data_IF_946319689245
#
_entry.id   IF_946319689245
#
_cell.length_a   1.000
_cell.length_b   1.000
_cell.length_c   1.000
_cell.angle_alpha   90.00
_cell.angle_beta   90.00
_cell.angle_gamma   90.00
#
_symmetry.space_group_name_H-M   'P 1'
#
loop_
_entity.id
_entity.type
_entity.pdbx_description
1 polymer ?
#
# COMPACT_ATOMS: atom_id res chain seq x y z
N UNK A 1 -1.71 -6.96 -3.72
CA UNK A 1 -0.92 -6.19 -2.77
C UNK A 1 -0.31 -5.20 -3.50
N UNK A 2 -0.44 -3.73 -3.15
CA UNK A 2 0.34 -2.67 -3.38
C UNK A 2 1.71 -2.69 -2.43
N UNK A 3 3.02 -2.89 -3.47
CA UNK A 3 4.59 -2.04 -2.31
C UNK A 3 4.45 -0.65 -1.95
N UNK A 4 4.88 -0.07 -2.73
CA UNK A 4 4.36 1.47 -2.71
C UNK A 4 4.41 2.59 -4.14
N UNK A 5 4.55 4.04 -3.84
CA UNK A 5 3.82 4.86 -5.15
C UNK A 5 5.54 4.15 -6.35
N UNK A 6 4.74 3.76 -7.58
CA UNK A 6 5.48 3.47 -8.61
C UNK A 6 6.90 3.94 -8.78
N UNK A 7 7.22 5.05 -8.34
CA UNK A 7 8.37 5.91 -7.74
C UNK A 7 9.25 4.83 -7.27
N UNK A 8 8.60 4.44 -6.46
CA UNK A 8 9.80 3.88 -4.82
C UNK A 8 9.19 2.29 -4.34
N UNK A 9 8.58 1.71 -6.04
CA UNK A 9 8.21 0.58 -5.65
C UNK A 9 9.60 -0.34 -5.48
N UNK A 10 10.33 -0.20 -6.71
CA UNK A 10 11.57 -1.13 -6.70
C UNK A 10 12.69 -0.92 -5.58
N UNK A 11 12.64 0.17 -4.63
CA UNK A 11 13.41 0.32 -4.22
C UNK A 11 13.09 -0.24 -2.30
N UNK A 12 11.36 -0.32 -2.19
CA UNK A 12 11.16 -0.88 -1.43
C UNK A 12 10.41 -2.34 -1.29
N UNK A 13 10.45 -2.95 -1.97
CA UNK A 13 10.70 -4.89 -3.06
C UNK A 13 12.08 -4.86 -2.89
N UNK A 14 12.90 -3.82 -3.01
CA UNK A 14 14.62 -4.08 -2.96
C UNK A 14 15.20 -4.93 -4.34
N UNK A 15 14.18 -4.46 -5.14
CA UNK A 15 14.57 -4.68 -6.55
C UNK A 15 14.39 -3.58 -7.30
N UNK A 16 15.52 -2.51 -8.15
CA UNK A 16 15.38 -1.23 -8.17
C UNK A 16 15.43 -1.24 -9.75
N UNK A 17 15.78 -2.20 -10.45
CA UNK A 17 15.28 -2.36 -11.63
C UNK A 17 13.76 -3.32 -12.08
N UNK A 18 12.90 -3.12 -11.01
CA UNK A 18 11.59 -3.73 -10.80
C UNK A 18 10.80 -3.41 -12.11
N UNK A 19 10.14 -3.99 -13.01
CA UNK A 19 9.35 -3.95 -14.42
C UNK A 19 8.69 -3.95 -13.51
N UNK A 20 7.88 -2.58 -13.79
CA UNK A 20 6.23 -1.77 -12.94
C UNK A 20 5.31 -2.17 -14.40
N UNK A 21 5.61 -2.61 -15.52
CA UNK A 21 3.74 -2.84 -16.56
C UNK A 21 3.51 -4.09 -16.38
N UNK A 22 4.13 -5.31 -15.32
CA UNK A 22 2.88 -6.63 -15.32
C UNK A 22 1.94 -5.60 -13.77
N UNK A 23 2.88 -4.99 -12.80
CA UNK A 23 2.05 -4.57 -12.06
C UNK A 23 1.20 -3.30 -12.65
N UNK A 24 1.03 -2.50 -12.92
CA UNK A 24 0.08 -1.95 -13.85
C UNK A 24 -1.14 -2.35 -14.44
N UNK A 25 -0.57 -3.45 -15.61
CA UNK A 25 -1.37 -4.31 -15.93
C UNK A 25 -2.46 -5.02 -14.86
N UNK A 26 -1.95 -5.51 -14.15
CA UNK A 26 -2.47 -6.01 -12.97
C UNK A 26 -3.68 -5.12 -12.22
N UNK A 27 -3.45 -4.07 -11.63
CA UNK A 27 -4.01 -3.00 -11.22
C UNK A 27 -5.25 -2.71 -11.91
N UNK A 28 -4.85 -2.64 -13.25
CA UNK A 28 -5.77 -2.49 -14.23
C UNK A 28 -7.14 -3.20 -14.89
N UNK A 29 -6.63 -4.34 -14.63
CA UNK A 29 -7.37 -5.67 -14.54
C UNK A 29 -8.48 -6.01 -13.66
N UNK A 30 -7.90 -5.71 -12.09
CA UNK A 30 -8.93 -5.18 -11.01
C UNK A 30 -9.93 -4.62 -11.50
N UNK A 31 -9.11 -3.14 -11.39
CA UNK A 31 -10.09 -1.46 -11.53
C UNK A 31 -11.22 -2.24 -12.65
N UNK A 32 -11.37 -3.21 -13.62
CA UNK A 32 -12.40 -3.63 -14.09
C UNK A 32 -13.49 -4.25 -13.72
N UNK A 33 -12.99 -4.55 -12.69
CA UNK A 33 -14.25 -4.92 -11.74
C UNK A 33 -15.12 -6.36 -11.56
N UNK A 34 -14.29 -6.90 -12.87
CA UNK A 34 -14.61 -8.30 -13.53
C UNK A 34 -14.97 -9.52 -12.51
N UNK A 35 -14.03 -9.25 -11.29
CA UNK A 35 -14.13 -10.44 -9.88
C UNK A 35 -13.71 -9.16 -8.91
N UNK A 36 -14.26 -10.45 -7.49
CA UNK A 36 -14.30 -9.84 -6.45
C UNK A 36 -12.59 -9.53 -5.93
N UNK A 37 -12.12 -8.35 -5.14
CA UNK A 37 -11.06 -8.12 -5.34
C UNK A 37 -10.43 -6.74 -3.83
N UNK A 38 -9.64 -6.85 -3.48
CA UNK A 38 -9.08 -6.10 -2.29
C UNK A 38 -7.77 -5.21 -2.81
N UNK A 39 -7.47 -4.20 -3.04
CA UNK A 39 -6.05 -3.83 -2.42
C UNK A 39 -5.54 -4.01 -1.40
N UNK A 40 -4.65 -4.48 -0.45
CA UNK A 40 -3.29 -4.17 0.68
C UNK A 40 -1.89 -3.91 0.28
N UNK A 41 -1.75 -3.29 1.73
CA UNK A 41 -0.13 -2.74 1.56
C UNK A 41 0.03 -3.25 2.99
N UNK A 42 1.34 -3.52 3.47
CA UNK A 42 1.45 -3.59 4.80
C UNK A 42 3.14 -2.04 4.91
N UNK A 43 2.23 -1.44 5.93
CA UNK A 43 2.53 -0.40 6.30
C UNK A 43 3.89 -0.02 7.17
N UNK A 44 4.77 0.24 6.53
CA UNK A 44 6.17 0.23 7.37
C UNK A 44 6.77 1.62 8.25
N UNK A 45 6.90 2.47 9.16
CA UNK A 45 7.42 3.56 9.20
C UNK A 45 8.01 3.72 8.12
N UNK A 46 9.10 3.57 8.07
CA UNK A 46 10.22 4.27 7.20
C UNK A 46 9.76 3.79 5.62
N UNK A 47 8.87 3.30 5.16
CA UNK A 47 8.47 3.65 3.60
C UNK A 47 7.15 3.82 3.59
N UNK A 48 6.12 4.16 4.53
CA UNK A 48 4.70 4.76 4.40
C UNK A 48 4.81 6.18 5.22
N UNK A 49 4.26 6.88 4.29
CA UNK A 49 3.86 8.17 4.89
C UNK A 49 2.56 8.55 4.40
N UNK A 50 1.97 9.47 4.44
CA UNK A 50 0.78 10.41 3.58
C UNK A 50 0.97 10.56 1.98
N UNK A 51 2.02 10.89 2.11
CA UNK A 51 2.35 11.33 0.46
C UNK A 51 2.73 9.62 -0.21
N UNK A 52 2.79 8.80 0.19
CA UNK A 52 3.07 7.49 -0.42
C UNK A 52 1.56 7.05 -0.13
N UNK A 53 0.36 7.06 -0.07
CA UNK A 53 -0.61 7.09 0.39
C UNK A 53 -1.12 7.55 -0.63
N UNK A 54 -0.89 9.17 -0.67
CA UNK A 54 -1.71 9.89 -1.87
C UNK A 54 -1.28 9.39 -3.08
N UNK A 55 0.21 8.77 -3.84
CA UNK A 55 0.44 8.32 -4.06
C UNK A 55 -0.30 6.79 -4.98
N UNK A 56 -0.46 6.16 -4.36
CA UNK A 56 -0.99 5.01 -4.29
C UNK A 56 -2.65 4.88 -4.37
N UNK A 57 -3.12 6.05 -3.49
CA UNK A 57 -4.54 6.56 -4.00
C UNK A 57 -4.91 6.92 -5.56
N UNK A 58 -3.75 7.63 -6.18
CA UNK A 58 -4.02 8.05 -7.46
C UNK A 58 -4.26 7.05 -8.20
N UNK A 59 -2.34 5.97 -7.86
CA UNK A 59 -2.37 5.17 -8.88
C UNK A 59 -4.04 3.96 -9.19
N UNK A 60 -4.35 3.99 -7.59
CA UNK A 60 -5.50 2.90 -7.72
C UNK A 60 -7.37 3.66 -7.58
N UNK A 61 -7.28 4.48 -8.33
CA UNK A 61 -8.46 5.03 -8.10
C UNK A 61 -9.63 4.75 -8.77
N UNK A 62 -10.84 4.53 -8.13
CA UNK A 62 -11.62 4.33 -8.65
C UNK A 62 -12.01 2.45 -8.00
N UNK A 63 -11.11 1.97 -7.29
CA UNK A 63 -11.09 0.67 -6.03
C UNK A 63 -11.91 0.70 -5.20
N UNK A 64 -12.23 -0.65 -5.34
CA UNK A 64 -13.70 -0.55 -4.20
C UNK A 64 -12.97 -0.96 -2.96
N UNK A 65 -12.26 -1.56 -2.63
CA UNK A 65 -11.55 -2.30 -0.97
C UNK A 65 -9.80 -2.14 -1.35
N UNK A 66 -9.45 -0.97 -0.25
CA UNK A 66 -7.72 -0.90 0.34
C UNK A 66 -7.50 -1.27 1.21
N UNK A 67 -6.90 -2.35 1.88
CA UNK A 67 -6.39 -2.00 3.03
C UNK A 67 -5.23 -1.91 3.58
N UNK A 68 -5.01 -1.32 4.64
CA UNK A 68 -3.59 -0.92 5.58
C UNK A 68 -3.62 -2.07 6.45
N UNK A 69 -2.43 -2.40 5.95
CA UNK A 69 -1.86 -3.88 7.18
C UNK A 69 -0.62 -3.30 7.90
N UNK A 70 -0.84 -2.75 9.26
CA UNK A 70 0.04 -2.67 10.28
C UNK A 70 1.37 -3.73 10.17
N UNK A 71 2.57 -2.96 9.96
CA UNK A 71 3.49 -3.77 10.43
C UNK A 71 3.66 -4.15 11.71
N UNK A 72 4.01 -5.77 11.92
CA UNK A 72 4.40 -5.90 13.31
C UNK A 72 5.85 -7.00 13.62
N UNK A 73 6.87 -6.54 14.72
CA UNK A 73 8.06 -7.13 14.35
C UNK A 73 8.04 -8.11 14.77
N UNK A 74 8.73 -9.28 14.10
CA UNK A 74 8.99 -10.53 14.44
C UNK A 74 10.40 -11.06 14.87
N UNK A 75 10.69 -12.41 14.65
CA UNK A 75 11.89 -12.97 14.77
C UNK A 75 12.38 -13.23 13.60
N UNK A 76 11.20 -13.70 12.78
CA UNK A 76 11.62 -13.99 11.35
C UNK A 76 12.01 -12.69 10.59
N UNK A 77 12.19 -11.95 10.80
CA UNK A 77 11.95 -10.45 9.99
C UNK A 77 13.97 -10.42 9.98
N UNK A 78 14.04 -10.08 9.20
CA UNK A 78 15.61 -9.83 9.03
C UNK A 78 16.54 -8.32 9.53
N UNK A 79 15.07 -7.84 8.88
CA UNK A 79 16.05 -6.19 8.89
C UNK A 79 14.86 -5.69 10.47
N UNK A 80 15.66 -5.25 11.50
CA UNK A 80 15.39 -5.09 12.90
C UNK A 80 15.74 -3.48 12.79
N UNK A 81 15.44 -2.56 11.75
CA UNK A 81 15.29 -1.40 11.76
C UNK A 81 14.42 -0.72 11.24
N UNK A 82 13.07 -1.81 10.97
CA UNK A 82 11.98 -1.64 10.82
C UNK A 82 10.95 -1.45 12.09
N UNK A 83 9.73 -0.43 11.97
CA UNK A 83 8.82 0.17 12.86
C UNK A 83 7.63 -0.42 12.55
N UNK A 84 6.59 -0.44 13.42
CA UNK A 84 5.23 0.00 13.13
C UNK A 84 4.83 0.98 12.98
N UNK A 85 4.00 1.43 12.20
CA UNK A 85 3.22 2.86 12.21
C UNK A 85 2.48 3.27 13.04
N UNK A 86 2.66 4.59 13.73
CA UNK A 86 1.74 4.42 14.95
C UNK A 86 0.24 4.61 13.97
N UNK A 87 -0.58 4.46 15.01
CA UNK A 87 -2.65 4.49 14.33
C UNK A 87 -2.80 5.81 14.18
N UNK A 88 -2.31 6.90 14.56
CA UNK A 88 -2.62 8.02 14.25
C UNK A 88 -1.87 8.57 12.66
N UNK A 89 -1.37 8.23 12.37
CA UNK A 89 -0.27 8.57 10.96
C UNK A 89 -1.25 7.53 9.96
N UNK A 90 -1.79 6.00 10.82
CA UNK A 90 -2.57 5.05 9.53
C UNK A 90 -3.67 5.63 9.53
N UNK A 91 -4.48 6.22 10.60
CA UNK A 91 -5.87 6.97 9.83
C UNK A 91 -5.68 7.86 9.42
N UNK A 92 -4.52 9.01 9.67
CA UNK A 92 -4.39 9.82 8.40
C UNK A 92 -4.13 9.51 7.18
N UNK A 93 -3.45 8.22 7.20
CA UNK A 93 -3.07 8.06 5.72
C UNK A 93 -4.78 7.09 5.10
N UNK A 94 -5.36 6.71 5.50
CA UNK A 94 -6.63 6.64 5.41
C UNK A 94 -7.83 7.69 5.10
N UNK A 95 -7.83 8.82 5.98
CA UNK A 95 -8.52 10.01 5.26
C UNK A 95 -8.09 10.49 4.06
N UNK A 96 -6.65 9.99 3.58
CA UNK A 96 -6.02 10.07 2.26
C UNK A 96 -6.81 9.63 1.11
N UNK A 97 -6.45 8.36 1.40
CA UNK A 97 -7.02 7.11 0.21
C UNK A 97 -8.37 7.36 0.16
N UNK A 98 -9.35 7.51 1.44
CA UNK A 98 -10.58 7.55 0.93
C UNK A 98 -11.00 8.74 -0.08
N UNK A 99 -10.24 9.58 -0.47
CA UNK A 99 -10.36 10.72 -1.83
C UNK A 99 -10.56 9.79 -3.29
N UNK A 100 -9.78 8.45 -3.32
CA UNK A 100 -10.31 7.83 -4.23
C UNK A 100 -9.85 6.25 -3.86
N UNK A 101 -10.17 5.58 -3.07
CA UNK A 101 -10.92 4.54 -2.98
C UNK A 101 -12.17 4.99 -2.20
N UNK A 102 -13.51 3.81 -2.86
CA UNK A 102 -14.55 3.35 -1.85
C UNK A 102 -14.67 3.25 -0.08
N UNK A 103 -13.90 1.93 -0.47
CA UNK A 103 -13.49 1.86 1.27
C UNK A 103 -11.88 1.67 1.50
N UNK A 104 -11.67 1.71 2.68
CA UNK A 104 -10.34 2.18 3.53
C UNK A 104 -10.30 1.46 4.50
N UNK A 105 -9.77 0.46 4.73
CA UNK A 105 -9.99 -0.48 6.75
C UNK A 105 -8.24 -0.87 6.88
N UNK A 106 -8.24 -0.11 8.19
CA UNK A 106 -6.94 -0.65 9.14
C UNK A 106 -7.28 -2.20 9.43
N UNK A 107 -6.26 -2.85 9.31
CA UNK A 107 -5.95 -4.28 9.57
C UNK A 107 -4.77 -4.61 10.67
N UNK A 108 -5.05 -5.40 11.87
CA UNK A 108 -3.80 -5.46 12.45
C UNK A 108 -3.55 -4.42 13.22
N UNK A 109 -3.67 -3.40 13.62
CA UNK A 109 -3.53 -2.99 14.99
C UNK A 109 -3.97 -2.91 16.02
#
# INVERSE_FOLDING_TARGET
DIKSSLRDYGRVCGVPDIRLAPVKESIDLLLTGKCDYEFRTTTVEEYFDTDTANDIGMLIKGAKRYYLQGYVESEFVPDKTLHAVSKEKLEQCCRELEKYVETVEIRGV
#
